data_IF_426498930127
#
_entry.id   IF_426498930127
#
_cell.length_a   1.000
_cell.length_b   1.000
_cell.length_c   1.000
_cell.angle_alpha   90.00
_cell.angle_beta   90.00
_cell.angle_gamma   90.00
#
_symmetry.space_group_name_H-M   'P 1'
#
loop_
_entity.id
_entity.type
_entity.pdbx_description
1 polymer ?
#
# COMPACT_ATOMS: atom_id res chain seq x y z
N UNK A 1 -2.44 24.70 12.61
CA UNK A 1 -1.73 23.69 13.04
C UNK A 1 -1.71 22.86 14.93
N UNK A 2 -2.66 21.53 15.02
CA UNK A 2 -2.97 21.37 16.22
C UNK A 2 -1.62 20.18 16.57
N UNK A 3 -1.13 20.08 17.69
CA UNK A 3 -0.21 18.77 17.88
C UNK A 3 -1.06 18.24 19.15
N UNK A 4 -1.27 16.85 19.08
CA UNK A 4 -2.06 15.92 19.79
C UNK A 4 -0.44 15.61 20.98
N UNK A 5 -0.83 14.86 22.01
CA UNK A 5 -0.32 14.42 23.35
C UNK A 5 0.73 13.30 22.69
N UNK A 6 0.98 12.52 21.28
CA UNK A 6 2.02 11.91 20.84
C UNK A 6 2.91 12.74 20.13
N UNK A 7 2.91 14.20 19.99
CA UNK A 7 3.69 14.86 19.01
C UNK A 7 3.46 15.13 17.67
N UNK A 8 2.23 13.97 17.48
CA UNK A 8 1.70 14.24 15.79
C UNK A 8 0.98 15.36 15.23
N UNK A 9 1.46 16.29 14.19
CA UNK A 9 0.88 17.15 13.88
C UNK A 9 -0.27 17.04 12.69
N UNK A 10 -1.54 18.27 12.89
CA UNK A 10 -2.64 17.79 11.61
C UNK A 10 -2.27 18.90 10.85
N UNK A 11 -2.05 19.12 9.46
CA UNK A 11 -1.27 20.28 8.83
C UNK A 11 -3.33 20.20 7.52
N UNK A 12 -3.78 21.32 8.18
CA UNK A 12 -5.71 21.00 7.22
C UNK A 12 -5.64 22.35 6.56
N UNK A 13 -6.19 22.05 5.28
CA UNK A 13 -7.05 23.10 4.64
C UNK A 13 -8.53 23.15 4.86
N UNK A 14 -8.94 24.13 5.16
CA UNK A 14 -10.63 24.40 5.46
C UNK A 14 -10.58 25.22 4.16
N UNK A 15 -11.43 24.41 3.37
CA UNK A 15 -12.99 25.49 2.96
C UNK A 15 -13.75 26.10 2.72
N UNK A 16 -14.31 26.86 2.56
CA UNK A 16 -15.58 27.69 2.98
C UNK A 16 -16.05 28.15 1.90
N UNK A 17 -17.08 27.97 1.22
CA UNK A 17 -17.68 28.77 0.14
C UNK A 17 -18.94 29.62 0.84
N UNK A 18 -18.74 31.19 -0.25
CA UNK A 18 -19.88 32.01 -0.08
C UNK A 18 -20.82 32.13 -1.17
N UNK A 19 -22.63 31.90 -0.75
CA UNK A 19 -23.42 31.95 -1.49
C UNK A 19 -24.15 33.37 -1.19
N UNK A 20 -24.45 33.90 -2.08
CA UNK A 20 -25.06 35.22 -2.12
C UNK A 20 -25.46 36.10 -0.98
N UNK A 21 -24.65 36.95 -0.78
CA UNK A 21 -24.31 37.80 0.92
C UNK A 21 -24.89 37.00 2.02
N UNK A 22 -24.83 35.82 2.42
CA UNK A 22 -24.88 35.58 3.34
C UNK A 22 -23.64 34.20 3.38
N UNK A 23 -22.96 33.70 4.83
CA UNK A 23 -22.30 33.22 5.16
C UNK A 23 -23.10 31.73 5.54
N UNK A 24 -23.29 30.98 4.58
CA UNK A 24 -24.04 29.69 4.25
C UNK A 24 -22.85 28.94 4.78
N UNK A 25 -22.51 28.53 5.97
CA UNK A 25 -21.99 27.43 6.22
C UNK A 25 -22.05 26.01 5.73
N UNK A 26 -21.64 26.02 4.19
CA UNK A 26 -21.63 24.99 3.78
C UNK A 26 -20.81 23.66 4.52
N UNK A 27 -21.10 22.82 4.97
CA UNK A 27 -20.38 21.63 5.37
C UNK A 27 -18.69 22.03 5.59
N UNK A 28 -17.85 22.14 5.79
CA UNK A 28 -16.21 22.20 6.21
C UNK A 28 -15.82 21.02 5.72
N UNK A 29 -15.26 21.21 4.07
CA UNK A 29 -14.57 19.69 4.05
C UNK A 29 -13.16 20.04 4.36
N UNK A 30 -12.44 19.90 5.24
CA UNK A 30 -11.29 19.56 5.73
C UNK A 30 -10.73 18.53 4.76
N UNK A 31 -9.45 19.05 4.37
CA UNK A 31 -8.18 17.90 3.73
C UNK A 31 -6.99 17.82 4.54
N UNK A 32 -6.71 17.12 5.16
CA UNK A 32 -5.38 16.89 6.26
C UNK A 32 -4.36 16.48 5.65
N UNK A 33 -3.18 16.41 6.20
CA UNK A 33 -2.66 15.80 5.93
C UNK A 33 -1.84 15.66 7.50
N UNK A 34 -1.59 14.38 7.94
CA UNK A 34 -0.78 13.80 8.79
C UNK A 34 0.94 14.05 9.28
N UNK A 35 1.33 14.62 10.05
CA UNK A 35 2.91 14.32 10.03
C UNK A 35 3.40 13.93 11.75
N UNK A 36 3.89 12.63 11.58
CA UNK A 36 4.45 12.20 12.47
C UNK A 36 5.90 12.07 12.69
N UNK A 37 6.18 12.61 13.61
CA UNK A 37 7.78 12.89 13.79
C UNK A 37 8.88 11.33 13.43
N UNK A 38 8.06 10.59 13.43
CA UNK A 38 8.82 9.02 13.57
C UNK A 38 8.56 8.01 12.01
N UNK A 39 7.42 8.51 11.44
CA UNK A 39 7.51 8.18 10.40
C UNK A 39 6.88 9.28 9.38
N UNK A 40 7.45 8.06 7.92
CA UNK A 40 7.78 8.61 7.06
C UNK A 40 6.63 9.70 6.71
N UNK A 41 6.80 11.12 6.04
CA UNK A 41 5.95 12.34 5.59
C UNK A 41 5.79 12.15 4.34
N UNK A 42 6.20 11.72 3.13
CA UNK A 42 6.54 11.69 2.30
C UNK A 42 5.32 12.46 1.65
N UNK A 43 4.39 12.16 1.41
CA UNK A 43 3.12 12.58 1.18
C UNK A 43 2.95 14.35 1.33
N UNK A 44 3.07 14.63 2.30
CA UNK A 44 2.88 15.70 2.65
C UNK A 44 3.98 16.68 1.95
N UNK A 45 5.48 16.15 2.45
CA UNK A 45 6.76 16.77 2.38
C UNK A 45 6.56 17.27 0.48
N UNK A 46 6.36 16.33 -0.35
CA UNK A 46 6.05 16.48 -1.51
C UNK A 46 5.36 17.55 -2.41
N UNK A 47 4.09 17.40 -1.63
CA UNK A 47 3.44 18.01 -1.74
C UNK A 47 2.89 19.54 -1.57
N UNK A 48 3.10 19.75 0.03
CA UNK A 48 3.42 21.00 0.79
C UNK A 48 4.89 21.91 0.04
N UNK A 49 5.84 20.62 0.53
CA UNK A 49 7.10 21.19 0.35
C UNK A 49 7.55 22.11 -1.09
N UNK A 50 6.63 21.39 -2.21
CA UNK A 50 6.58 22.11 -3.35
C UNK A 50 6.06 23.36 -4.14
N UNK A 51 4.94 23.19 -2.92
CA UNK A 51 3.17 24.15 -3.70
C UNK A 51 4.20 25.60 -3.18
N UNK A 52 4.52 26.56 -4.37
CA UNK A 52 4.98 27.95 -4.62
C UNK A 52 4.00 29.03 -3.64
N UNK A 53 2.93 28.67 -3.16
CA UNK A 53 1.76 29.53 -2.49
C UNK A 53 1.64 30.92 -3.23
N UNK A 54 2.02 30.71 -4.21
CA UNK A 54 1.44 31.79 -5.29
C UNK A 54 -0.52 32.41 -5.20
N UNK A 55 -1.09 31.70 -5.23
CA UNK A 55 -2.38 31.65 -5.58
C UNK A 55 -2.99 30.62 -4.68
N UNK A 56 -4.62 31.05 -4.33
CA UNK A 56 -5.52 30.08 -4.07
C UNK A 56 -5.72 28.87 -4.80
N UNK A 57 -5.34 28.74 -5.99
CA UNK A 57 -5.45 27.56 -6.75
C UNK A 57 -4.13 26.67 -6.60
N UNK A 58 -3.24 26.79 -6.76
CA UNK A 58 -2.34 26.41 -6.15
C UNK A 58 -2.16 25.52 -5.22
N UNK A 59 -2.71 26.79 -3.83
CA UNK A 59 -2.96 26.35 -2.39
C UNK A 59 -3.88 24.73 -2.52
N UNK A 60 -5.44 24.95 -3.22
CA UNK A 60 -6.18 23.71 -3.33
C UNK A 60 -5.29 22.67 -3.87
N UNK A 61 -4.75 22.96 -4.84
CA UNK A 61 -3.94 21.54 -5.84
C UNK A 61 -3.40 21.04 -4.85
N UNK A 62 -2.37 21.50 -3.97
CA UNK A 62 -1.35 21.14 -2.97
C UNK A 62 -2.32 20.17 -1.88
N UNK A 63 -3.71 20.68 -1.59
CA UNK A 63 -4.61 19.63 -1.09
C UNK A 63 -5.18 18.71 -1.62
N UNK A 64 -5.22 18.41 -2.71
CA UNK A 64 -6.13 17.67 -3.41
C UNK A 64 -5.54 16.41 -3.65
N UNK A 65 -6.74 15.02 -3.90
CA UNK A 65 -6.16 13.62 -3.94
C UNK A 65 -5.95 13.45 -5.23
N UNK A 66 -6.39 14.16 -6.37
CA UNK A 66 -5.65 13.81 -7.58
C UNK A 66 -4.39 14.12 -7.68
N UNK A 67 -3.59 15.31 -7.12
CA UNK A 67 -2.50 15.74 -7.14
C UNK A 67 -1.62 14.65 -6.19
N UNK A 68 -2.48 14.13 -5.28
CA UNK A 68 -1.31 12.95 -4.21
C UNK A 68 -1.05 11.41 -5.50
N UNK A 69 -2.51 11.33 -6.06
CA UNK A 69 -2.46 10.09 -7.21
C UNK A 69 -2.20 10.22 -7.93
N UNK A 70 -1.22 11.44 -8.38
CA UNK A 70 -0.68 11.63 -9.95
C UNK A 70 0.94 11.56 -9.58
N UNK A 71 1.25 12.14 -8.20
CA UNK A 71 2.82 11.90 -8.01
C UNK A 71 2.99 10.22 -7.43
N UNK A 72 2.33 9.46 -6.42
CA UNK A 72 2.34 8.47 -6.19
C UNK A 72 2.69 7.24 -7.38
N UNK A 73 1.56 7.82 -8.25
CA UNK A 73 1.34 6.96 -9.57
C UNK A 73 2.59 7.07 -10.21
N UNK A 74 2.98 8.34 -10.53
CA UNK A 74 4.29 8.76 -11.20
C UNK A 74 5.67 7.68 -10.45
N UNK A 75 6.01 7.74 -9.37
CA UNK A 75 6.84 6.79 -9.00
C UNK A 75 6.43 5.42 -8.65
N UNK A 76 5.01 5.11 -8.43
CA UNK A 76 4.73 3.76 -8.76
C UNK A 76 4.84 2.83 -9.84
N UNK A 77 4.49 3.50 -10.89
CA UNK A 77 4.06 2.77 -12.36
C UNK A 77 5.80 2.59 -12.61
N UNK A 78 6.90 3.17 -12.90
CA UNK A 78 8.46 2.48 -12.93
C UNK A 78 8.63 1.34 -11.66
N UNK A 79 8.09 1.24 -10.57
CA UNK A 79 8.51 -0.09 -9.86
C UNK A 79 7.42 -0.93 -10.53
N UNK A 80 6.05 -1.43 -10.57
CA UNK A 80 5.31 -1.58 -11.64
C UNK A 80 5.93 -2.21 -12.52
N UNK A 81 6.35 -1.82 -13.58
CA UNK A 81 7.04 -2.01 -14.60
C UNK A 81 8.46 -2.90 -14.59
N UNK A 82 9.19 -2.41 -13.61
CA UNK A 82 10.61 -3.03 -12.94
C UNK A 82 10.28 -4.61 -12.87
N UNK A 83 9.21 -4.97 -11.85
CA UNK A 83 8.64 -6.01 -11.15
C UNK A 83 8.00 -6.80 -12.54
N UNK A 84 7.17 -6.06 -13.37
CA UNK A 84 7.05 -6.68 -14.68
C UNK A 84 7.34 -7.59 -15.56
N UNK A 85 8.75 -6.85 -15.52
CA UNK A 85 9.71 -7.18 -17.15
C UNK A 85 10.66 -8.22 -16.04
N UNK A 86 11.06 -8.30 -14.49
CA UNK A 86 11.35 -9.08 -14.01
C UNK A 86 10.78 -10.61 -13.54
N UNK A 87 9.77 -10.67 -13.66
CA UNK A 87 9.11 -11.92 -13.48
C UNK A 87 9.56 -12.91 -13.97
N UNK A 88 9.58 -14.42 -13.38
CA UNK A 88 9.94 -15.36 -13.61
C UNK A 88 9.12 -16.64 -14.03
N UNK A 89 9.60 -18.06 -15.27
CA UNK A 89 8.68 -18.68 -15.15
C UNK A 89 8.04 -18.82 -16.73
N UNK A 90 7.99 -17.47 -17.12
CA UNK A 90 6.85 -17.32 -18.25
C UNK A 90 8.20 -15.84 -19.12
N UNK A 91 8.03 -15.90 -20.85
CA UNK A 91 8.44 -14.93 -21.29
C UNK A 91 7.46 -14.34 -22.10
N UNK A 92 5.95 -14.72 -21.85
CA UNK A 92 4.38 -13.77 -22.13
C UNK A 92 4.45 -12.56 -21.36
N UNK A 93 4.47 -11.61 -21.56
CA UNK A 93 4.61 -10.18 -21.16
C UNK A 93 3.27 -9.45 -20.81
N UNK A 94 2.16 -9.90 -21.09
CA UNK A 94 0.98 -9.85 -20.83
C UNK A 94 0.70 -10.89 -19.20
N UNK A 95 1.00 -12.10 -19.29
CA UNK A 95 1.35 -12.72 -17.88
C UNK A 95 1.90 -12.16 -17.09
N UNK A 96 3.35 -11.70 -17.91
CA UNK A 96 4.42 -10.97 -16.38
C UNK A 96 3.35 -9.88 -15.79
N UNK A 97 2.62 -9.14 -16.81
CA UNK A 97 2.20 -7.84 -16.13
C UNK A 97 1.01 -8.02 -15.06
N UNK A 98 0.10 -8.99 -15.24
CA UNK A 98 -1.10 -9.77 -14.59
C UNK A 98 -0.62 -10.45 -13.24
N UNK A 99 0.38 -11.30 -13.07
CA UNK A 99 1.30 -11.65 -12.24
C UNK A 99 2.07 -10.27 -11.72
N UNK A 100 2.11 -9.80 -11.94
CA UNK A 100 2.89 -8.42 -10.93
C UNK A 100 2.04 -7.50 -10.58
N UNK A 101 0.38 -7.49 -11.28
CA UNK A 101 -0.47 -6.74 -10.82
C UNK A 101 -0.90 -7.43 -9.80
N UNK A 102 -1.10 -8.43 -9.56
CA UNK A 102 -1.41 -9.56 -8.53
C UNK A 102 -0.73 -9.04 -7.40
N UNK A 103 0.92 -9.46 -8.01
CA UNK A 103 1.76 -9.27 -6.49
C UNK A 103 1.54 -7.84 -5.84
N UNK A 104 1.44 -6.83 -6.50
CA UNK A 104 1.91 -5.44 -5.86
C UNK A 104 -0.03 -5.19 -5.30
N UNK A 105 -0.81 -6.23 -5.57
CA UNK A 105 -2.13 -5.72 -5.14
C UNK A 105 -1.97 -6.70 -3.76
N UNK A 106 -1.40 -7.76 -3.57
CA UNK A 106 -1.79 -8.28 -2.47
C UNK A 106 -0.65 -7.80 -1.40
N UNK A 107 0.73 -7.25 -1.83
CA UNK A 107 1.56 -6.46 -0.80
C UNK A 107 1.07 -5.18 -0.39
N UNK A 108 0.33 -4.34 -1.25
CA UNK A 108 -0.30 -3.13 -0.94
C UNK A 108 -1.46 -3.29 0.32
N UNK A 109 -2.45 -4.66 -0.02
CA UNK A 109 -3.47 -4.86 0.73
C UNK A 109 -2.98 -5.32 2.27
N UNK A 110 -1.95 -6.06 2.03
CA UNK A 110 -0.97 -6.01 3.97
C UNK A 110 -0.72 -4.85 4.05
N UNK A 111 -0.40 -4.19 3.69
CA UNK A 111 -0.44 -2.81 4.25
C UNK A 111 -1.47 -1.92 5.06
N UNK A 112 -2.36 -2.56 4.27
CA UNK A 112 -3.82 -2.17 5.33
C UNK A 112 -4.26 -3.26 6.70
N UNK A 113 -3.44 -4.82 6.12
CA UNK A 113 -3.77 -5.55 7.35
C UNK A 113 -3.17 -5.13 8.22
N UNK A 114 -1.86 -5.13 8.42
CA UNK A 114 -1.07 -4.47 9.24
C UNK A 114 -0.99 -3.55 10.11
N UNK A 115 -1.76 -2.09 9.10
CA UNK A 115 -2.20 -1.02 9.54
C UNK A 115 -3.13 -1.44 10.53
N UNK A 116 -4.06 -2.24 10.70
CA UNK A 116 -5.18 -2.35 10.91
C UNK A 116 -5.06 -3.31 12.81
N UNK A 117 -3.73 -3.99 12.93
CA UNK A 117 -2.76 -4.45 13.71
C UNK A 117 -3.13 -6.55 13.76
N UNK A 118 -3.80 -6.50 12.35
CA UNK A 118 -3.96 -7.77 12.02
C UNK A 118 -3.36 -9.06 12.04
N UNK A 119 -1.39 -8.23 12.01
CA UNK A 119 -0.58 -9.18 12.13
C UNK A 119 0.17 -8.85 13.60
N UNK A 120 -0.10 -9.62 14.19
CA UNK A 120 -0.02 -9.47 15.98
C UNK A 120 0.14 -7.69 16.42
N UNK A 121 -0.40 -6.90 15.42
CA UNK A 121 -0.17 -5.35 16.48
C UNK A 121 0.75 -4.44 15.81
N UNK A 122 1.55 -5.68 14.65
CA UNK A 122 3.02 -4.84 13.77
C UNK A 122 2.84 -4.34 12.90
N UNK A 123 2.77 -2.59 13.49
CA UNK A 123 2.17 -1.57 11.95
C UNK A 123 3.09 -1.70 10.70
N UNK A 124 4.53 -2.53 10.84
CA UNK A 124 5.21 -2.45 9.61
C UNK A 124 5.66 -4.40 9.50
N UNK A 125 4.72 -4.68 9.85
CA UNK A 125 4.83 -6.60 9.64
C UNK A 125 6.05 -7.03 8.23
N UNK A 126 5.13 -6.30 6.93
CA UNK A 126 5.88 -6.59 6.31
C UNK A 126 7.47 -6.22 5.64
N UNK A 127 7.99 -5.28 6.51
CA UNK A 127 9.08 -5.16 6.25
C UNK A 127 9.83 -6.00 7.33
N UNK A 128 9.76 -5.98 8.46
CA UNK A 128 10.25 -7.37 9.56
C UNK A 128 9.84 -8.59 9.04
N UNK A 129 9.47 -8.82 8.19
CA UNK A 129 9.28 -10.29 7.85
C UNK A 129 10.18 -10.29 6.88
N UNK A 130 10.49 -9.20 6.08
CA UNK A 130 11.52 -9.19 5.08
C UNK A 130 13.10 -9.68 5.65
N UNK A 131 13.34 -8.39 6.70
CA UNK A 131 14.66 -8.63 7.79
C UNK A 131 14.74 -9.93 7.73
N UNK A 132 13.91 -10.37 8.51
CA UNK A 132 14.07 -11.70 8.87
C UNK A 132 14.42 -12.73 8.05
N UNK A 133 14.08 -12.31 6.72
CA UNK A 133 14.20 -13.32 6.14
C UNK A 133 15.87 -13.54 5.55
N UNK A 134 16.13 -12.06 5.10
CA UNK A 134 17.41 -11.47 5.27
C UNK A 134 18.25 -12.48 6.09
N UNK A 135 18.04 -11.73 7.15
CA UNK A 135 18.78 -12.63 8.50
C UNK A 135 18.80 -14.21 8.86
N UNK A 136 17.89 -15.07 8.47
CA UNK A 136 17.55 -16.56 8.36
C UNK A 136 18.96 -16.75 7.30
N UNK A 137 19.68 -15.91 6.78
CA UNK A 137 20.42 -16.49 5.33
C UNK A 137 19.83 -17.61 4.70
N UNK A 138 18.91 -17.35 4.28
CA UNK A 138 17.84 -17.99 3.01
C UNK A 138 18.76 -18.12 1.61
N UNK A 139 18.16 -19.26 0.84
CA UNK A 139 18.78 -19.31 -0.30
C UNK A 139 18.06 -17.79 -1.10
N UNK A 140 19.03 -17.53 -2.00
CA UNK A 140 18.87 -16.40 -2.67
C UNK A 140 18.00 -16.25 -3.86
N UNK A 141 16.49 -15.39 -4.26
CA UNK A 141 15.50 -15.45 -4.98
C UNK A 141 14.82 -16.22 -4.00
N UNK A 142 14.40 -16.42 -3.10
CA UNK A 142 13.72 -17.35 -2.25
C UNK A 142 12.20 -16.70 -1.62
N UNK A 143 12.61 -15.70 -1.54
CA UNK A 143 11.57 -14.55 -0.59
C UNK A 143 10.00 -14.43 -1.29
N UNK A 144 10.21 -14.82 -2.23
CA UNK A 144 8.46 -14.94 -3.28
C UNK A 144 7.85 -16.30 -2.52
N UNK A 145 8.48 -17.44 -2.95
CA UNK A 145 8.00 -18.95 -2.85
C UNK A 145 8.35 -19.08 -1.54
N UNK A 146 9.20 -19.19 -0.49
CA UNK A 146 9.14 -19.79 0.79
C UNK A 146 8.92 -19.06 1.65
N UNK A 147 8.49 -17.46 1.77
CA UNK A 147 7.83 -16.62 2.56
C UNK A 147 6.64 -16.20 2.41
N UNK A 148 6.36 -15.20 0.84
CA UNK A 148 5.49 -14.59 0.77
C UNK A 148 4.23 -15.59 0.47
N UNK A 149 4.44 -16.40 -0.21
CA UNK A 149 3.72 -17.21 -0.65
C UNK A 149 2.75 -18.20 0.55
N UNK A 150 3.98 -18.80 1.66
CA UNK A 150 2.74 -18.97 2.77
C UNK A 150 2.35 -18.20 3.49
N UNK A 151 3.18 -17.11 3.66
CA UNK A 151 1.64 -15.60 4.15
C UNK A 151 0.38 -15.54 3.39
N UNK A 152 0.71 -15.34 2.08
CA UNK A 152 -0.69 -15.38 1.12
C UNK A 152 -1.54 -16.50 1.33
N UNK A 153 -0.82 -18.08 1.08
CA UNK A 153 -1.74 -19.18 0.59
C UNK A 153 -2.22 -19.90 2.32
N UNK A 154 -1.37 -19.92 2.60
CA UNK A 154 -1.03 -20.99 4.40
C UNK A 154 -1.53 -19.75 5.18
N UNK A 155 -0.95 -18.53 5.64
CA UNK A 155 -2.07 -17.70 6.49
C UNK A 155 -3.33 -17.05 6.38
N UNK A 156 -3.33 -15.94 5.45
CA UNK A 156 -4.10 -15.32 4.97
C UNK A 156 -5.57 -16.07 4.29
N UNK A 157 -5.12 -17.01 3.86
CA UNK A 157 -6.34 -17.90 2.99
C UNK A 157 -6.53 -19.26 3.81
N UNK A 158 -6.18 -19.22 5.27
CA UNK A 158 -6.40 -20.51 5.97
C UNK A 158 -7.68 -19.61 6.82
N UNK A 159 -8.76 -20.83 6.92
CA UNK A 159 -10.13 -20.71 7.54
C UNK A 159 -8.99 -20.96 9.08
N UNK A 160 -10.11 -20.36 10.26
CA UNK A 160 -9.83 -20.06 11.24
C UNK A 160 -9.70 -21.97 11.86
N UNK A 161 -8.68 -22.02 13.04
CA UNK A 161 -8.92 -23.58 12.89
C UNK A 161 -8.52 -25.07 12.54
N UNK A 162 -8.23 -24.27 10.90
CA UNK A 162 -7.12 -25.02 10.19
C UNK A 162 -5.99 -24.45 9.19
N UNK A 163 -5.29 -23.49 9.78
CA UNK A 163 -4.06 -22.99 10.13
C UNK A 163 -3.15 -24.22 10.47
N UNK A 164 -1.99 -25.20 9.67
CA UNK A 164 -1.43 -26.26 9.45
C UNK A 164 -0.27 -25.70 9.85
N UNK A 165 1.33 -26.51 9.97
CA UNK A 165 2.54 -26.12 10.36
C UNK A 165 2.62 -25.94 8.92
N UNK A 166 3.36 -24.58 8.95
CA UNK A 166 4.02 -24.24 7.30
C UNK A 166 5.02 -24.61 7.03
N UNK A 167 5.12 -24.83 5.52
CA UNK A 167 5.97 -25.47 4.78
C UNK A 167 7.21 -24.83 5.11
N UNK A 168 7.38 -23.61 5.39
CA UNK A 168 8.77 -22.93 5.90
C UNK A 168 9.15 -23.31 7.12
N UNK A 169 10.09 -23.87 7.45
CA UNK A 169 10.96 -23.74 8.47
C UNK A 169 12.15 -23.20 9.04
N UNK A 170 12.07 -21.82 8.28
CA UNK A 170 13.01 -20.41 8.94
C UNK A 170 12.37 -19.34 9.14
N UNK A 171 10.73 -19.68 9.31
CA UNK A 171 10.42 -18.46 10.68
C UNK A 171 10.69 -18.78 11.73
N UNK A 172 10.72 -17.53 12.78
CA UNK A 172 11.02 -17.38 14.04
C UNK A 172 9.55 -18.02 14.63
N UNK A 173 9.75 -18.63 16.12
CA UNK A 173 8.87 -19.08 16.36
C UNK A 173 7.51 -17.80 16.93
N UNK A 174 8.21 -16.12 16.85
CA UNK A 174 7.36 -15.12 16.87
C UNK A 174 6.26 -14.93 15.58
N UNK A 175 7.55 -15.14 14.25
CA UNK A 175 6.26 -14.62 13.37
C UNK A 175 5.60 -15.93 12.68
N UNK A 176 6.15 -17.42 12.94
CA UNK A 176 4.95 -18.49 13.23
C UNK A 176 3.68 -18.24 14.07
N UNK A 177 4.14 -17.55 15.09
CA UNK A 177 2.23 -17.14 15.99
C UNK A 177 1.87 -15.65 15.33
N UNK A 178 2.56 -15.01 14.90
CA UNK A 178 1.77 -13.96 13.71
C UNK A 178 0.76 -14.29 12.95
N UNK A 179 1.91 -15.68 12.01
CA UNK A 179 0.56 -15.91 11.12
C UNK A 179 -0.02 -16.74 11.17
N UNK A 180 -0.07 -17.30 12.30
CA UNK A 180 -1.21 -18.23 12.86
C UNK A 180 -2.38 -17.87 13.18
N UNK A 181 -1.89 -16.33 13.91
CA UNK A 181 -3.23 -15.41 14.42
C UNK A 181 -3.69 -14.23 13.08
N UNK A 182 -3.23 -14.63 12.16
CA UNK A 182 -3.64 -13.85 10.90
C UNK A 182 -4.52 -14.03 10.84
N UNK A 183 -5.23 -12.61 10.04
CA UNK A 183 -7.11 -13.24 9.76
C UNK A 183 -7.43 -14.15 8.35
N UNK A 184 -8.31 -15.16 8.21
CA UNK A 184 -8.91 -15.36 7.34
C UNK A 184 -9.42 -14.27 6.63
N UNK A 185 -8.63 -14.08 5.41
CA UNK A 185 -8.85 -12.70 4.30
C UNK A 185 -10.05 -14.15 3.32
N UNK A 186 -11.34 -14.46 3.36
CA UNK A 186 -12.08 -14.82 2.59
C UNK A 186 -12.96 -14.25 1.12
N UNK A 187 -11.11 -14.04 0.37
CA UNK A 187 -11.59 -13.40 -0.67
C UNK A 187 -10.72 -14.41 -1.80
N UNK A 188 -10.73 -13.23 -3.11
CA UNK A 188 -10.43 -13.94 -4.23
C UNK A 188 -8.77 -13.54 -4.47
N UNK A 189 -8.23 -12.71 -3.55
CA UNK A 189 -6.98 -12.24 -3.87
C UNK A 189 -5.98 -12.73 -3.12
N UNK A 190 -5.81 -13.59 -1.90
CA UNK A 190 -4.83 -14.49 -1.30
C UNK A 190 -5.56 -15.81 -1.65
N UNK A 191 -6.71 -16.27 -2.26
CA UNK A 191 -6.79 -17.68 -3.38
C UNK A 191 -5.69 -17.83 -4.24
N UNK A 192 -5.20 -19.27 -3.97
CA UNK A 192 -4.07 -18.88 -5.39
C UNK A 192 -4.68 -19.78 -6.82
N UNK A 193 -4.51 -18.63 -7.64
CA UNK A 193 -4.60 -18.71 -8.87
C UNK A 193 -4.42 -19.89 -10.06
N UNK A 194 -4.65 -20.86 -10.33
CA UNK A 194 -4.27 -21.85 -11.23
C UNK A 194 -3.86 -21.20 -12.59
N UNK A 195 -4.01 -20.31 -13.04
CA UNK A 195 -3.37 -20.04 -14.40
C UNK A 195 -1.82 -19.08 -13.99
N UNK A 196 -1.73 -18.31 -12.58
CA UNK A 196 -0.70 -17.64 -12.19
C UNK A 196 0.12 -18.22 -10.98
N UNK A 197 -0.61 -18.82 -9.79
CA UNK A 197 0.45 -18.65 -8.60
C UNK A 197 0.77 -20.14 -8.65
N UNK A 198 -0.58 -21.26 -9.29
CA UNK A 198 0.07 -22.31 -9.68
C UNK A 198 0.73 -22.91 -10.85
N UNK A 199 1.52 -21.74 -11.53
CA UNK A 199 2.38 -21.96 -12.66
C UNK A 199 3.69 -22.19 -12.07
N UNK A 200 4.29 -21.75 -10.93
CA UNK A 200 5.82 -21.33 -10.39
C UNK A 200 6.77 -20.23 -11.11
N UNK A 201 5.83 -19.10 -11.58
CA UNK A 201 6.23 -17.88 -11.50
C UNK A 201 6.35 -17.33 -10.58
N UNK A 202 7.83 -16.40 -10.11
CA UNK A 202 7.94 -15.73 -9.30
C UNK A 202 8.73 -14.47 -9.56
N UNK A 203 8.90 -13.47 -8.50
CA UNK A 203 9.96 -12.22 -8.62
C UNK A 203 10.97 -12.02 -7.83
N UNK A 204 12.39 -11.89 -8.35
CA UNK A 204 13.39 -11.76 -7.77
C UNK A 204 13.56 -11.30 -6.37
N UNK A 205 14.14 -11.44 -5.42
CA UNK A 205 14.11 -10.58 -4.37
C UNK A 205 14.61 -9.53 -4.69
N UNK A 206 15.34 -8.94 -5.14
CA UNK A 206 15.56 -7.29 -5.42
C UNK A 206 14.32 -6.47 -5.65
N UNK A 207 13.76 -6.90 -6.58
CA UNK A 207 12.28 -6.25 -7.32
C UNK A 207 11.54 -6.24 -5.93
N UNK A 208 10.99 -7.32 -5.22
CA UNK A 208 10.57 -7.28 -4.12
C UNK A 208 11.25 -6.17 -3.01
N UNK A 209 12.25 -6.03 -2.65
CA UNK A 209 12.68 -5.27 -1.89
C UNK A 209 12.21 -3.91 -2.16
N UNK A 210 12.83 -3.53 -3.16
CA UNK A 210 13.03 -2.26 -3.64
C UNK A 210 11.39 -1.89 -3.86
N UNK A 211 10.56 -2.93 -4.10
CA UNK A 211 9.15 -2.59 -3.68
C UNK A 211 8.54 -2.03 -2.38
N UNK A 212 8.90 -3.16 -1.30
CA UNK A 212 8.24 -2.94 0.00
C UNK A 212 9.46 -1.36 0.17
N UNK A 213 10.40 -1.19 0.24
CA UNK A 213 11.32 -0.15 0.38
C UNK A 213 10.50 1.33 -0.42
N UNK A 214 10.02 1.27 -1.76
CA UNK A 214 9.35 2.08 -2.03
C UNK A 214 8.02 2.53 -1.17
N UNK A 215 7.09 0.73 -0.78
CA UNK A 215 6.02 1.48 0.42
C UNK A 215 6.27 2.00 1.20
N UNK A 216 7.05 1.50 2.17
CA UNK A 216 7.62 2.21 3.44
C UNK A 216 7.49 3.65 3.27
N UNK A 217 7.87 4.25 2.32
CA UNK A 217 8.14 6.01 2.35
C UNK A 217 6.81 6.32 2.55
N UNK A 218 5.72 5.41 2.21
CA UNK A 218 4.17 6.39 2.72
C UNK A 218 3.39 5.62 3.62
N UNK A 219 2.67 6.51 4.11
CA UNK A 219 1.54 6.45 5.57
C UNK A 219 0.58 5.48 4.84
N UNK A 220 0.48 4.23 5.14
CA UNK A 220 -0.85 4.06 5.04
C UNK A 220 -2.02 4.41 5.98
N UNK A 221 -3.71 4.91 5.75
CA UNK A 221 -4.44 4.93 6.58
C UNK A 221 -5.57 4.13 6.43
N UNK A 222 -6.19 3.79 7.87
CA UNK A 222 -7.51 3.05 7.83
C UNK A 222 -8.98 3.74 7.86
N UNK A 223 -8.35 5.01 8.15
CA UNK A 223 -9.52 5.95 8.77
C UNK A 223 -10.39 5.85 7.56
N UNK A 224 -11.61 6.02 7.32
CA UNK A 224 -13.01 6.38 6.28
C UNK A 224 -12.98 7.22 6.33
N UNK A 225 -12.71 8.13 5.55
CA UNK A 225 -12.80 9.33 4.68
C UNK A 225 -14.23 9.91 5.74
N UNK A 226 -14.54 10.69 5.98
CA UNK A 226 -15.78 11.80 6.55
C UNK A 226 -16.47 12.66 5.11
N UNK A 227 -17.62 12.96 5.19
CA UNK A 227 -18.18 14.15 4.49
C UNK A 227 -17.34 15.08 4.53
N UNK A 228 -16.85 15.40 6.25
CA UNK A 228 -15.76 16.88 6.39
C UNK A 228 -14.77 16.55 6.52
N UNK A 229 -14.32 15.66 6.59
CA UNK A 229 -12.46 15.53 6.87
C UNK A 229 -12.10 13.94 5.92
N UNK A 230 -10.70 15.09 4.90
CA UNK A 230 -10.48 14.14 4.10
C UNK A 230 -8.83 13.84 4.73
N UNK A 231 -8.09 12.30 5.13
CA UNK A 231 -6.80 12.35 5.28
C UNK A 231 -6.39 11.93 3.73
N UNK A 232 -5.19 13.02 3.53
CA UNK A 232 -4.03 12.83 2.06
C UNK A 232 -2.89 11.58 2.42
N UNK A 233 -3.51 10.56 2.97
CA UNK A 233 -2.71 9.63 2.85
C UNK A 233 -3.34 8.74 1.89
N UNK A 234 -2.29 7.09 1.85
CA UNK A 234 -2.93 6.13 0.86
C UNK A 234 -4.15 5.44 1.78
N UNK A 235 -4.62 5.68 1.28
CA UNK A 235 -6.15 4.55 1.89
C UNK A 235 -6.78 3.58 0.81
N UNK A 236 -7.97 3.08 1.21
CA UNK A 236 -8.31 2.09 -0.02
C UNK A 236 -8.91 2.80 -1.16
N UNK A 237 -9.28 3.94 -1.03
CA UNK A 237 -10.15 4.38 -2.13
C UNK A 237 -8.72 5.39 -3.21
N UNK A 238 -7.95 5.53 -2.73
CA UNK A 238 -7.11 6.09 -3.34
C UNK A 238 -6.37 5.19 -4.22
N UNK A 239 -6.46 3.78 -3.66
CA UNK A 239 -5.62 2.67 -4.38
C UNK A 239 -6.28 2.32 -5.23
N UNK A 240 -7.53 2.19 -5.51
CA UNK A 240 -8.83 1.79 -6.33
C UNK A 240 -8.65 2.62 -7.99
N UNK A 241 -8.65 4.27 -7.37
CA UNK A 241 -7.65 4.73 -8.41
C UNK A 241 -6.27 4.86 -8.96
N UNK A 242 -5.70 4.42 -8.29
CA UNK A 242 -3.94 3.48 -8.71
C UNK A 242 -4.27 2.71 -9.70
N UNK A 243 -5.22 1.55 -9.30
CA UNK A 243 -5.49 0.30 -10.29
C UNK A 243 -6.27 0.52 -11.40
N UNK A 244 -6.97 1.64 -10.90
CA UNK A 244 -7.66 1.68 -12.44
C UNK A 244 -6.98 2.20 -13.54
N UNK A 245 -5.86 3.41 -13.18
CA UNK A 245 -5.09 3.59 -14.21
C UNK A 245 -4.14 2.54 -14.67
N UNK A 246 -3.60 1.83 -14.01
CA UNK A 246 -3.08 0.56 -14.65
C UNK A 246 -3.43 -0.15 -15.77
N UNK A 247 -4.77 -0.29 -15.46
CA UNK A 247 -5.75 -1.30 -16.21
C UNK A 247 -6.13 -0.51 -17.57
N UNK A 248 -6.36 0.84 -16.99
CA UNK A 248 -6.66 1.79 -18.38
C UNK A 248 -5.83 2.11 -19.56
N UNK A 249 -4.52 1.92 -19.09
CA UNK A 249 -3.72 2.28 -20.14
C UNK A 249 -2.80 1.06 -20.70
N UNK A 250 -3.27 -0.12 -20.53
CA UNK A 250 -3.32 -1.25 -21.25
C UNK A 250 -4.14 -1.77 -22.02
N UNK A 251 -5.65 -0.75 -21.88
CA UNK A 251 -6.70 -0.92 -23.14
C UNK A 251 -6.30 0.25 -24.41
N UNK A 252 -5.10 1.32 -23.88
CA UNK A 252 -4.90 2.26 -25.34
C UNK A 252 -5.72 2.71 -25.08
N UNK A 253 -6.85 3.15 -24.36
CA UNK A 253 -7.53 4.43 -23.90
C UNK A 253 -6.37 5.55 -23.80
N UNK A 254 -5.98 6.37 -24.44
CA UNK A 254 -5.94 7.98 -25.39
C UNK A 254 -7.41 8.69 -25.15
N UNK A 255 -7.24 8.82 -23.84
CA UNK A 255 -8.28 10.87 -24.04
C UNK A 255 -7.61 11.82 -23.84
#
# INVERSE_FOLDING_TARGET
MFRDDRGHFRFSLIVTKYESNRRTHTPYRRYTYYIHPEKPNKTFINQIGKAKFTGIDEILKAFSIDAVSDEFYNEFNPKFLDISNAVQGTDNMAIKKDFALLFVIRIIFIGFVQKRGWLGGREEFIHEFRDEYLAAGAEDNSFYTRWLEPLFFEALNAPPGKKVKYRNNEFSEETEHVLQMAPYLNGELFKPRKNYDDQGFWIPDKQIDEFIQFLYQYNFTIEENTYYDEELELNPEFLGIIFERLVNKEDGAVY
#
